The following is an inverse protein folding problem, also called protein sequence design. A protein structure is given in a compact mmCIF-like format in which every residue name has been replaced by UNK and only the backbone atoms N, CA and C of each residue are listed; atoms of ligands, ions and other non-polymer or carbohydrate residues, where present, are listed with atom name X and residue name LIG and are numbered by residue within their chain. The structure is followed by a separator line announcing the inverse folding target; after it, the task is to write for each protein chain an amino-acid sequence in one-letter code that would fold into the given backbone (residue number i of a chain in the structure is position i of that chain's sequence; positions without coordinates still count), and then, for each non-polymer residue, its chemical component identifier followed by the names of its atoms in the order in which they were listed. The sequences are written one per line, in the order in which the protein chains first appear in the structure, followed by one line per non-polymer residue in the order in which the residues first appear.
data_IF_187738907172
#
_entry.id   IF_187738907172
#
_cell.length_a   1.000
_cell.length_b   1.000
_cell.length_c   1.000
_cell.angle_alpha   90.00
_cell.angle_beta   90.00
_cell.angle_gamma   90.00
#
_symmetry.space_group_name_H-M   'P 1'
#
loop_
_entity.id
_entity.type
_entity.pdbx_description
1 polymer ?
#
# COMPACT_ATOMS: atom_id res chain seq x y z
N UNK A 1 -9.08 17.11 10.63
CA UNK A 1 -8.92 16.70 9.16
C UNK A 1 -9.47 16.47 8.33
N UNK A 2 -9.45 17.12 7.10
CA UNK A 2 -10.87 16.87 6.15
C UNK A 2 -10.81 15.69 5.36
N UNK A 3 -11.96 15.33 5.52
CA UNK A 3 -12.11 14.03 4.92
C UNK A 3 -11.80 13.58 3.52
N UNK A 4 -12.23 14.64 2.49
CA UNK A 4 -11.86 14.87 1.13
C UNK A 4 -10.58 14.72 1.25
N UNK A 5 -9.17 15.10 1.56
CA UNK A 5 -7.63 15.02 2.11
C UNK A 5 -7.31 13.85 1.79
N UNK A 6 -8.03 13.05 3.39
CA UNK A 6 -7.77 11.84 3.01
C UNK A 6 -8.65 10.84 2.86
N UNK A 7 -9.46 10.96 1.55
CA UNK A 7 -9.74 10.47 0.63
C UNK A 7 -8.64 10.17 -0.59
N UNK A 8 -8.47 11.95 -0.68
CA UNK A 8 -6.95 11.87 -1.92
C UNK A 8 -5.92 11.18 -1.61
N UNK A 9 -5.81 11.16 -0.12
CA UNK A 9 -4.40 10.45 -0.16
C UNK A 9 -4.11 8.74 0.43
N UNK A 10 -5.44 8.25 0.43
CA UNK A 10 -5.92 7.02 0.05
C UNK A 10 -5.77 6.51 -1.53
N UNK A 11 -6.61 7.06 -2.11
CA UNK A 11 -6.36 6.55 -3.73
C UNK A 11 -5.02 7.16 -4.40
N UNK A 12 -4.10 7.72 -3.66
CA UNK A 12 -2.74 7.42 -4.14
C UNK A 12 -1.88 6.98 -3.60
N UNK A 13 -2.23 6.16 -2.66
CA UNK A 13 -1.42 5.27 -1.67
C UNK A 13 -1.57 3.95 -2.54
N UNK A 14 -3.27 3.82 -2.95
CA UNK A 14 -3.83 1.80 -3.68
C UNK A 14 -2.74 2.34 -5.16
N UNK A 15 -2.45 3.34 -5.73
CA UNK A 15 -1.79 3.43 -7.19
C UNK A 15 -0.55 3.35 -6.53
N UNK A 16 -0.10 3.49 -5.65
CA UNK A 16 1.60 3.36 -5.27
C UNK A 16 1.72 1.99 -5.16
N UNK A 17 0.85 1.39 -3.89
CA UNK A 17 0.70 -0.13 -3.55
C UNK A 17 0.85 -1.09 -5.29
N UNK A 18 -0.10 -0.39 -5.95
CA UNK A 18 -0.18 -1.17 -7.63
C UNK A 18 1.35 -1.20 -8.09
N UNK A 19 2.01 -0.07 -8.49
CA UNK A 19 2.55 0.29 -9.03
C UNK A 19 4.00 -0.80 -8.80
N UNK A 20 4.18 -0.86 -7.11
CA UNK A 20 5.43 -1.37 -6.57
C UNK A 20 5.32 -2.81 -6.19
N UNK A 21 4.06 -3.16 -6.52
CA UNK A 21 3.70 -4.36 -6.68
C UNK A 21 3.99 -4.77 -7.88
N UNK A 22 3.75 -4.28 -9.22
CA UNK A 22 4.09 -4.26 -10.84
C UNK A 22 5.85 -4.60 -10.70
N UNK A 23 6.18 -3.95 -10.08
CA UNK A 23 7.95 -3.31 -10.00
C UNK A 23 8.57 -5.17 -9.36
N UNK A 24 7.87 -5.50 -7.88
CA UNK A 24 8.90 -6.02 -7.19
C UNK A 24 8.11 -7.55 -7.74
N UNK A 25 6.96 -7.54 -8.61
CA UNK A 25 6.48 -9.10 -8.39
C UNK A 25 6.45 -9.18 -9.84
N UNK A 26 5.95 -8.60 -11.03
CA UNK A 26 5.70 -8.50 -12.34
C UNK A 26 4.20 -8.72 -12.43
N UNK A 27 3.13 -8.61 -10.86
CA UNK A 27 2.10 -9.05 -11.27
C UNK A 27 1.42 -7.85 -10.35
N UNK A 28 -0.11 -7.50 -10.72
CA UNK A 28 -0.98 -6.12 -9.86
C UNK A 28 -1.06 -6.72 -8.48
N UNK A 29 -0.92 -5.73 -7.60
CA UNK A 29 -1.21 -6.13 -5.98
C UNK A 29 -2.45 -6.58 -5.49
N UNK A 30 -3.47 -7.25 -6.12
CA UNK A 30 -4.88 -7.97 -6.49
C UNK A 30 -4.49 -9.44 -6.56
N UNK A 31 -3.42 -9.83 -6.94
CA UNK A 31 -3.05 -11.06 -7.44
C UNK A 31 -2.62 -11.82 -5.52
N UNK A 32 -1.83 -10.71 -5.06
CA UNK A 32 -1.53 -11.27 -3.55
C UNK A 32 -2.54 -10.27 -2.25
N UNK A 33 -2.76 -9.44 -2.76
CA UNK A 33 -3.71 -8.57 -1.39
C UNK A 33 -4.94 -8.66 -1.93
N UNK A 34 -6.00 -8.56 -1.16
CA UNK A 34 -7.15 -8.09 -1.29
C UNK A 34 -7.57 -6.58 -0.92
N UNK A 35 -8.51 -5.94 -1.76
CA UNK A 35 -9.01 -4.32 -0.82
C UNK A 35 -9.00 -4.06 0.65
N UNK A 36 -9.46 -5.03 1.25
CA UNK A 36 -9.25 -4.64 2.38
C UNK A 36 -8.12 -4.72 2.91
N UNK A 37 -6.58 -5.86 2.39
CA UNK A 37 -5.54 -5.45 2.81
C UNK A 37 -5.12 -4.43 2.63
N UNK A 38 -5.29 -3.70 1.52
CA UNK A 38 -4.70 -2.55 1.33
C UNK A 38 -5.12 -1.50 1.60
N UNK A 39 -6.32 -1.16 2.43
CA UNK A 39 -6.98 -0.52 3.19
C UNK A 39 -6.39 -0.63 4.56
N UNK A 40 -6.09 -1.62 5.28
CA UNK A 40 -5.35 -2.28 5.94
C UNK A 40 -4.08 -1.75 6.30
N UNK A 41 -3.12 -1.82 5.14
CA UNK A 41 -2.00 -1.23 4.83
C UNK A 41 -1.80 0.44 4.87
N UNK A 42 -2.91 1.37 4.27
CA UNK A 42 -3.31 2.38 4.65
C UNK A 42 -3.19 2.89 5.96
N UNK A 43 -4.29 2.18 6.35
CA UNK A 43 -4.18 2.72 7.93
C UNK A 43 -2.97 2.39 9.11
N UNK A 44 -2.34 1.47 8.49
CA UNK A 44 -1.04 0.82 9.14
C UNK A 44 0.13 2.45 8.94
N UNK A 45 0.22 2.67 7.69
CA UNK A 45 0.62 3.68 7.23
C UNK A 45 0.73 5.23 7.98
N UNK A 46 -0.64 5.19 8.07
CA UNK A 46 -0.65 6.62 8.71
C UNK A 46 -0.31 6.66 10.07
N UNK A 47 -0.10 5.68 10.59
CA UNK A 47 0.33 5.27 12.16
C UNK A 47 2.04 5.21 12.16
N UNK A 48 2.73 5.32 10.82
CA UNK A 48 4.15 5.28 10.77
C UNK A 48 5.09 6.37 10.76
N UNK A 49 5.68 6.70 11.52
CA UNK A 49 6.91 7.87 10.77
C UNK A 49 8.01 7.49 9.60
N UNK A 50 7.76 6.23 9.12
CA UNK A 50 8.40 6.14 7.63
C UNK A 50 8.32 6.46 6.27
N UNK A 51 8.79 6.96 5.35
CA UNK A 51 8.53 6.92 3.97
C UNK A 51 7.69 5.99 3.44
N UNK A 52 6.55 5.96 2.68
CA UNK A 52 5.60 5.95 2.51
C UNK A 52 5.96 4.76 1.62
N UNK A 53 6.87 4.93 0.14
CA UNK A 53 7.50 3.94 -0.78
C UNK A 53 8.27 2.59 -0.22
N UNK A 54 9.09 3.07 1.12
CA UNK A 54 9.53 2.34 2.23
C UNK A 54 8.73 1.48 2.65
N UNK A 55 7.67 1.73 3.15
CA UNK A 55 6.72 1.34 3.51
C UNK A 55 6.19 -0.11 2.97
N UNK A 56 5.53 0.31 1.72
CA UNK A 56 4.91 -0.48 0.97
C UNK A 56 5.80 -1.51 0.41
N UNK A 57 6.95 -1.32 -0.26
CA UNK A 57 8.32 -2.04 -0.18
C UNK A 57 8.41 -3.19 0.60
N UNK A 58 8.37 -2.92 1.91
CA UNK A 58 8.45 -3.66 3.32
C UNK A 58 7.56 -4.54 3.33
N UNK A 59 5.75 -4.43 3.26
CA UNK A 59 4.55 -4.93 3.07
C UNK A 59 5.02 -5.99 2.12
N UNK A 60 5.26 -5.57 0.60
CA UNK A 60 5.31 -6.41 -0.66
C UNK A 60 6.09 -7.99 0.11
N UNK A 61 7.16 -7.28 0.03
CA UNK A 61 8.87 -8.08 0.93
C UNK A 61 7.31 -9.21 2.27
N UNK A 62 7.23 -8.69 2.86
CA UNK A 62 6.24 -9.93 4.14
C UNK A 62 5.35 -10.76 3.13
N UNK A 63 5.05 -9.79 2.47
CA UNK A 63 3.79 -10.95 2.23
C UNK A 63 4.05 -12.30 0.92
N UNK A 64 5.58 -11.86 0.05
CA UNK A 64 6.09 -12.64 -0.48
C UNK A 64 6.80 -14.05 0.17
N UNK A 65 7.08 -13.79 1.64
CA UNK A 65 7.54 -15.14 2.27
C UNK A 65 6.49 -15.72 2.95
N UNK A 66 5.23 -15.44 2.80
CA UNK A 66 4.42 -16.47 3.34
C UNK A 66 3.79 -17.23 1.98
#
# INVERSE_FOLDING_TARGET
MDSQLLTQQRAQFIDRVHQEFLVMTGYGAHVHINTHGILMLFNQFLNQQRPEREFIRAAISSLKRT
#
